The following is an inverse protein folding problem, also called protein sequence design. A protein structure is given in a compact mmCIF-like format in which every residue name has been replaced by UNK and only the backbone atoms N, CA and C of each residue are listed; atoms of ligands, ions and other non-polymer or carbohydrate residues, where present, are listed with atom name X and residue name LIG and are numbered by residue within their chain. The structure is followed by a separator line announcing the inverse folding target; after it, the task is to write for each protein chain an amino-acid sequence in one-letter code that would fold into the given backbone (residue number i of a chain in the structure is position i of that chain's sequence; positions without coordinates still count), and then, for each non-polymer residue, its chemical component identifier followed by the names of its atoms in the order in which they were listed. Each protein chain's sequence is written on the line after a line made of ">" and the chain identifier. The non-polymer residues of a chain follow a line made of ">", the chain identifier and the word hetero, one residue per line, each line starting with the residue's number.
data_IF_681690476709
#
_entry.id   IF_681690476709
#
_cell.length_a   1.000
_cell.length_b   1.000
_cell.length_c   1.000
_cell.angle_alpha   90.00
_cell.angle_beta   90.00
_cell.angle_gamma   90.00
#
_symmetry.space_group_name_H-M   'P 1'
#
loop_
_entity.id
_entity.type
_entity.pdbx_description
1 polymer ?
#
# COMPACT_ATOMS: atom_id res chain seq x y z
N UNK A 1 29.23 48.11 15.56
CA UNK A 1 28.79 47.55 14.40
C UNK A 1 28.87 46.15 14.40
N UNK A 2 28.11 45.07 14.57
CA UNK A 2 28.18 43.65 14.96
C UNK A 2 28.35 43.59 13.22
N UNK A 3 29.34 42.71 12.89
CA UNK A 3 29.68 41.70 11.69
C UNK A 3 28.66 40.62 11.77
N UNK A 4 27.12 40.15 10.65
CA UNK A 4 26.55 39.44 10.65
C UNK A 4 27.25 38.58 9.74
N UNK A 5 27.79 36.90 10.22
CA UNK A 5 28.13 36.05 9.23
C UNK A 5 27.03 35.22 9.08
N UNK A 6 26.46 35.05 8.30
CA UNK A 6 25.40 34.06 7.78
C UNK A 6 26.65 32.64 7.69
N UNK A 7 25.93 31.68 8.23
CA UNK A 7 26.39 30.35 7.54
C UNK A 7 25.48 29.82 6.60
N UNK A 8 26.24 29.03 5.79
CA UNK A 8 25.42 28.44 4.60
C UNK A 8 24.78 26.75 5.34
N UNK A 9 23.92 27.00 5.57
CA UNK A 9 23.39 25.14 5.91
C UNK A 9 23.08 24.77 4.88
N UNK A 10 23.71 23.76 4.58
CA UNK A 10 23.68 22.67 3.51
C UNK A 10 22.03 21.82 3.88
N UNK A 11 21.02 21.98 3.82
CA UNK A 11 19.87 21.03 4.02
C UNK A 11 20.37 19.67 2.98
N UNK A 12 19.66 18.65 3.69
CA UNK A 12 19.48 17.27 3.65
C UNK A 12 18.74 16.95 1.92
N UNK A 13 18.78 16.30 1.23
CA UNK A 13 18.20 15.63 0.26
C UNK A 13 16.73 16.24 0.44
N UNK A 14 16.16 15.97 1.31
CA UNK A 14 15.20 15.80 2.08
C UNK A 14 14.75 16.32 3.42
N UNK A 15 14.65 17.28 3.46
CA UNK A 15 14.48 18.77 5.09
C UNK A 15 13.70 18.20 5.63
N UNK A 16 12.27 17.45 4.79
CA UNK A 16 11.26 17.33 5.61
C UNK A 16 10.95 15.66 5.51
N UNK A 17 11.79 14.74 5.73
CA UNK A 17 11.76 13.37 5.54
C UNK A 17 11.03 12.71 7.11
N UNK A 18 12.00 13.44 8.19
CA UNK A 18 11.36 13.05 9.69
C UNK A 18 9.62 13.43 10.10
N UNK A 19 9.38 14.90 9.48
CA UNK A 19 8.21 15.17 9.64
C UNK A 19 7.40 14.48 8.61
N UNK A 20 7.56 13.63 7.69
CA UNK A 20 6.74 13.44 6.42
C UNK A 20 6.16 12.38 7.26
N UNK A 21 7.50 11.47 7.80
CA UNK A 21 7.02 9.73 8.54
C UNK A 21 6.41 9.96 9.58
N UNK A 22 6.65 11.31 10.62
CA UNK A 22 5.95 11.30 11.63
C UNK A 22 4.38 11.38 11.24
N UNK A 23 4.06 12.67 10.58
CA UNK A 23 2.79 13.08 10.02
C UNK A 23 1.92 11.51 9.65
N UNK A 24 2.56 11.04 8.73
CA UNK A 24 1.45 9.76 8.32
C UNK A 24 1.64 8.53 9.25
N UNK A 25 2.69 7.96 9.73
CA UNK A 25 2.67 7.72 11.04
C UNK A 25 1.65 7.74 12.08
N UNK A 26 1.01 9.25 12.60
CA UNK A 26 0.14 9.42 13.11
C UNK A 26 -1.60 9.79 12.55
N UNK A 27 -1.41 9.94 11.50
CA UNK A 27 -2.71 9.89 10.63
C UNK A 27 -3.01 8.40 10.85
N UNK A 28 -2.38 7.42 10.31
CA UNK A 28 -2.94 6.19 10.68
C UNK A 28 -3.15 5.66 12.04
N UNK A 29 -2.38 5.93 12.65
CA UNK A 29 -2.52 5.45 14.40
C UNK A 29 -3.68 5.96 15.31
N UNK A 30 -3.81 7.69 14.76
CA UNK A 30 -5.21 8.23 14.89
C UNK A 30 -6.44 7.94 14.05
N UNK A 31 -6.11 7.51 12.66
CA UNK A 31 -7.43 7.11 12.39
C UNK A 31 -7.91 5.59 12.80
N UNK A 32 -6.92 4.87 13.10
CA UNK A 32 -7.24 3.51 13.12
C UNK A 32 -7.76 3.12 14.49
N UNK A 33 -6.67 3.72 15.62
CA UNK A 33 -6.95 3.49 17.34
C UNK A 33 -7.82 4.79 18.07
N UNK A 34 -8.35 5.36 17.28
CA UNK A 34 -8.96 6.51 17.83
C UNK A 34 -10.04 6.95 17.01
N UNK A 35 -10.24 6.87 15.79
CA UNK A 35 -11.35 7.15 15.23
C UNK A 35 -11.71 6.03 14.39
N UNK A 36 -11.49 4.68 15.03
CA UNK A 36 -12.17 3.52 14.81
C UNK A 36 -12.40 3.32 13.70
N UNK A 37 -11.38 3.32 12.43
CA UNK A 37 -11.28 2.97 11.27
C UNK A 37 -10.77 1.70 10.74
N UNK A 38 -10.88 1.25 9.79
CA UNK A 38 -10.12 0.17 9.68
C UNK A 38 -8.69 0.79 8.70
N UNK A 39 -7.60 0.06 9.07
CA UNK A 39 -6.39 0.63 8.15
C UNK A 39 -6.64 0.79 6.28
N UNK A 40 -7.20 0.16 6.29
CA UNK A 40 -7.89 0.13 4.57
C UNK A 40 -8.94 1.13 4.69
N UNK A 41 -9.88 1.73 5.28
CA UNK A 41 -10.77 2.99 5.41
C UNK A 41 -9.93 4.18 5.31
N UNK A 42 -8.54 3.96 6.02
CA UNK A 42 -7.59 5.32 6.05
C UNK A 42 -7.08 5.69 5.03
N UNK A 43 -6.46 4.11 4.41
CA UNK A 43 -5.58 4.09 3.08
C UNK A 43 -6.29 4.78 1.61
N UNK A 44 -7.58 4.35 2.06
CA UNK A 44 -8.39 4.69 0.94
C UNK A 44 -8.75 5.84 1.12
N UNK A 45 -9.13 7.12 2.03
CA UNK A 45 -9.27 7.85 2.55
C UNK A 45 -7.82 9.15 2.04
N UNK A 46 -6.68 8.47 2.66
CA UNK A 46 -5.61 9.19 1.70
C UNK A 46 -5.31 9.31 0.57
N UNK A 47 -5.79 8.04 -0.19
CA UNK A 47 -5.60 8.13 -1.71
C UNK A 47 -6.40 8.98 -1.93
N UNK A 48 -7.87 9.03 -1.90
CA UNK A 48 -8.90 9.76 -2.84
C UNK A 48 -8.85 11.38 -2.12
N UNK A 49 -8.46 11.44 -1.21
CA UNK A 49 -8.34 13.17 -0.89
C UNK A 49 -7.49 13.60 -1.33
N UNK A 50 -6.02 13.22 -2.20
CA UNK A 50 -5.14 13.68 -2.86
C UNK A 50 -4.09 13.79 -2.24
N UNK A 51 -4.16 13.43 -0.79
CA UNK A 51 -3.28 13.72 -0.05
C UNK A 51 -2.02 12.83 -0.16
N UNK A 52 -2.00 11.86 -0.64
CA UNK A 52 -1.34 10.65 -1.31
C UNK A 52 -0.35 11.61 -1.97
N UNK A 53 -0.64 12.02 -3.30
CA UNK A 53 -0.09 12.92 -4.02
C UNK A 53 0.75 14.18 -4.25
N UNK A 54 0.32 14.68 -3.30
CA UNK A 54 1.29 15.72 -1.66
C UNK A 54 2.03 14.87 -1.07
N UNK A 55 2.10 14.46 -0.54
CA UNK A 55 3.12 13.48 0.42
C UNK A 55 3.96 13.08 -0.75
N UNK A 56 3.49 12.57 -1.83
CA UNK A 56 4.69 12.22 -2.67
C UNK A 56 5.61 12.69 -3.69
N UNK A 57 4.95 14.18 -3.53
CA UNK A 57 5.59 15.61 -4.06
C UNK A 57 7.05 16.33 -2.71
N UNK A 58 6.76 15.48 -1.73
CA UNK A 58 6.72 16.23 -0.20
C UNK A 58 6.55 17.90 -0.15
N UNK A 59 5.22 17.99 -0.57
CA UNK A 59 4.56 19.43 -0.09
C UNK A 59 4.52 20.20 1.32
N UNK A 60 5.53 20.73 1.48
CA UNK A 60 5.71 21.77 3.00
C UNK A 60 4.60 21.97 3.43
N UNK A 61 3.53 22.53 2.73
CA UNK A 61 2.31 22.38 3.20
C UNK A 61 1.69 21.21 4.21
N UNK A 62 1.37 20.17 3.45
CA UNK A 62 1.04 18.86 4.06
C UNK A 62 2.02 18.01 4.83
N UNK A 63 3.56 18.01 4.14
CA UNK A 63 4.46 16.56 5.27
C UNK A 63 4.52 17.58 6.41
N UNK A 64 4.58 19.11 6.62
CA UNK A 64 5.27 19.73 8.08
C UNK A 64 4.52 20.60 8.45
N UNK A 65 4.04 21.60 7.27
CA UNK A 65 2.62 22.58 7.73
C UNK A 65 1.54 22.12 8.20
N UNK A 66 1.42 20.79 8.39
CA UNK A 66 -0.42 20.15 9.10
C UNK A 66 0.36 19.79 9.73
N UNK A 67 -0.39 19.39 10.89
CA UNK A 67 -0.84 18.31 11.82
C UNK A 67 -1.85 17.06 11.41
N UNK A 68 -1.35 15.96 12.04
CA UNK A 68 -2.08 14.98 11.57
C UNK A 68 -3.39 14.57 11.59
N UNK A 69 -4.07 15.48 12.43
CA UNK A 69 -5.37 16.15 13.17
C UNK A 69 -6.23 16.70 11.95
N UNK A 70 -5.39 18.03 11.39
CA UNK A 70 -5.40 18.23 10.21
C UNK A 70 -5.89 18.11 8.82
N UNK A 71 -4.65 16.74 8.28
CA UNK A 71 -4.71 15.70 7.52
C UNK A 71 -6.38 14.91 7.90
N UNK A 72 -6.41 14.19 8.94
CA UNK A 72 -7.87 13.95 9.00
C UNK A 72 -8.95 14.69 8.99
N UNK A 73 -8.79 15.69 9.35
CA UNK A 73 -10.03 16.65 8.81
C UNK A 73 -10.00 16.76 7.53
N UNK A 74 -9.06 16.91 6.70
CA UNK A 74 -9.26 17.07 5.22
C UNK A 74 -9.76 15.70 4.56
N UNK A 75 -9.61 14.57 5.34
CA UNK A 75 -9.91 13.24 5.02
C UNK A 75 -11.26 13.15 5.46
N UNK A 76 -11.83 13.27 6.30
CA UNK A 76 -13.09 13.52 6.68
C UNK A 76 -14.09 13.10 6.41
N UNK A 77 -14.87 13.59 5.13
CA UNK A 77 -15.81 13.56 4.53
C UNK A 77 -16.10 12.24 3.34
N UNK A 78 -14.38 11.37 3.49
CA UNK A 78 -14.31 10.15 3.04
C UNK A 78 -13.75 8.93 3.95
N UNK A 79 -13.82 9.31 5.11
CA UNK A 79 -13.74 8.22 6.01
C UNK A 79 -15.38 7.64 6.84
N UNK A 80 -15.48 6.85 7.17
CA UNK A 80 -16.80 6.38 8.01
C UNK A 80 -17.30 6.95 9.06
N UNK A 81 -16.97 7.77 9.66
CA UNK A 81 -16.59 8.62 10.84
C UNK A 81 -17.17 9.64 10.63
N UNK A 82 -18.23 10.68 11.59
CA UNK A 82 -18.98 11.65 11.65
C UNK A 82 -17.80 12.78 12.40
N UNK A 83 -16.44 12.68 12.76
CA UNK A 83 -15.67 13.71 13.29
C UNK A 83 -14.20 12.98 13.88
N UNK A 84 -13.47 13.85 13.51
CA UNK A 84 -12.10 13.45 14.05
C UNK A 84 -11.74 14.00 15.23
N UNK A 85 -11.24 12.68 16.15
CA UNK A 85 -11.03 13.06 17.61
C UNK A 85 -10.26 13.80 18.20
N UNK A 86 -10.68 14.57 18.97
CA UNK A 86 -9.74 15.30 19.89
C UNK A 86 -8.48 15.04 20.08
N UNK A 87 -7.41 15.84 20.12
CA UNK A 87 -6.15 15.93 20.16
C UNK A 87 -5.92 15.20 21.39
N UNK A 88 -4.94 14.19 21.82
CA UNK A 88 -4.43 13.54 22.50
C UNK A 88 -3.17 13.01 23.08
N UNK A 89 -2.37 13.74 24.06
CA UNK A 89 -0.97 13.16 23.73
C UNK A 89 -0.84 11.61 23.36
N UNK A 90 -0.05 11.30 22.80
CA UNK A 90 0.23 9.85 22.30
C UNK A 90 1.95 9.51 22.08
N UNK A 91 2.10 8.57 23.28
CA UNK A 91 3.36 8.07 22.99
C UNK A 91 3.77 6.90 22.55
N UNK A 92 2.96 5.68 22.46
CA UNK A 92 2.79 4.45 21.95
C UNK A 92 2.78 4.72 20.54
N UNK A 93 4.27 3.98 20.19
CA UNK A 93 4.43 3.26 18.58
C UNK A 93 3.46 2.52 18.18
N UNK A 94 2.35 2.61 18.49
CA UNK A 94 1.51 1.35 17.33
C UNK A 94 2.06 0.64 16.51
N UNK A 95 1.26 -0.50 16.46
CA UNK A 95 2.11 -1.43 14.66
C UNK A 95 1.45 -0.50 13.56
N UNK A 96 0.52 0.73 13.66
CA UNK A 96 -0.74 1.34 12.73
C UNK A 96 0.10 2.32 12.75
N UNK A 97 1.42 3.45 13.87
CA UNK A 97 1.93 4.44 13.85
C UNK A 97 3.29 3.87 13.08
N UNK A 98 3.51 2.53 13.64
CA UNK A 98 4.81 1.69 12.47
C UNK A 98 4.66 1.69 11.19
N UNK A 99 3.02 1.49 10.74
CA UNK A 99 2.76 1.41 9.40
C UNK A 99 2.46 2.60 8.57
N UNK A 100 2.26 3.72 9.14
CA UNK A 100 2.49 4.83 8.60
C UNK A 100 3.88 5.36 8.14
N UNK A 101 4.44 4.82 9.51
CA UNK A 101 6.00 5.38 9.14
C UNK A 101 6.64 4.58 7.93
N UNK A 102 6.32 3.22 7.93
CA UNK A 102 7.19 2.22 7.17
C UNK A 102 6.53 2.87 5.65
N UNK A 103 5.29 3.58 5.78
CA UNK A 103 5.10 3.49 4.00
C UNK A 103 5.78 4.81 3.67
N UNK A 104 5.68 5.87 4.15
CA UNK A 104 6.55 7.22 4.16
C UNK A 104 7.96 7.01 3.75
N UNK A 105 8.67 5.93 4.29
CA UNK A 105 9.99 5.80 4.22
C UNK A 105 10.11 5.04 2.91
N UNK A 106 9.36 3.62 2.28
CA UNK A 106 9.33 3.13 1.24
C UNK A 106 8.89 3.89 0.07
N UNK A 107 8.17 5.00 0.18
CA UNK A 107 8.09 5.83 -0.60
C UNK A 107 8.97 6.88 -1.17
N UNK A 108 9.91 7.54 -0.13
CA UNK A 108 10.91 8.53 -0.14
C UNK A 108 12.13 7.50 -0.33
N UNK A 109 12.25 6.25 -0.12
CA UNK A 109 13.64 5.77 -0.76
C UNK A 109 13.34 5.48 -2.41
N UNK A 110 12.23 5.08 -2.41
CA UNK A 110 12.11 4.39 -3.89
C UNK A 110 11.35 5.16 -5.00
N UNK A 111 10.64 6.19 -4.61
CA UNK A 111 9.67 7.12 -5.07
C UNK A 111 8.61 6.61 -5.60
N UNK A 112 8.17 5.38 -5.09
CA UNK A 112 7.01 4.87 -5.43
C UNK A 112 5.75 5.32 -4.90
N UNK A 113 4.88 5.33 -6.14
CA UNK A 113 3.42 5.71 -5.52
C UNK A 113 2.79 5.16 -4.34
N UNK A 114 1.90 5.99 -3.69
CA UNK A 114 1.05 5.10 -2.45
C UNK A 114 0.32 4.37 -3.44
N UNK A 115 -0.15 4.71 -4.45
CA UNK A 115 -1.25 4.06 -4.84
C UNK A 115 -0.49 2.21 -5.67
N UNK A 116 0.68 2.65 -5.48
CA UNK A 116 1.17 1.57 -6.78
C UNK A 116 1.88 0.61 -5.35
N UNK A 117 1.66 0.97 -3.83
CA UNK A 117 2.27 0.39 -2.75
C UNK A 117 0.88 -0.38 -2.09
N UNK A 118 -0.28 -0.12 -1.86
CA UNK A 118 -1.47 -0.18 -2.37
C UNK A 118 -1.82 -1.14 -2.94
N UNK A 119 -1.66 -1.02 -4.13
CA UNK A 119 -1.99 -2.03 -5.15
C UNK A 119 -0.86 -3.28 -5.14
N UNK A 120 0.23 -3.38 -4.80
CA UNK A 120 0.70 -4.17 -4.34
C UNK A 120 0.74 -4.96 -2.71
N UNK A 121 0.12 -4.77 -2.06
CA UNK A 121 -0.13 -5.12 -0.69
C UNK A 121 -1.24 -4.75 -0.31
N UNK A 122 -2.19 -5.08 0.72
CA UNK A 122 -3.69 -4.71 1.11
C UNK A 122 -2.68 -3.57 2.67
N UNK A 123 -3.56 -2.59 3.29
CA UNK A 123 -2.81 -2.25 4.36
C UNK A 123 -2.37 -3.65 5.55
N UNK A 124 -3.27 -4.14 5.82
CA UNK A 124 -3.04 -5.16 6.46
C UNK A 124 -2.13 -6.29 6.42
N UNK A 125 -1.95 -6.89 5.08
CA UNK A 125 -0.23 -7.02 4.93
C UNK A 125 0.62 -6.20 5.38
N UNK A 126 0.85 -4.96 5.22
CA UNK A 126 1.67 -3.83 5.24
C UNK A 126 1.87 -4.20 6.93
N UNK A 127 0.79 -4.19 7.66
CA UNK A 127 0.79 -3.55 9.59
C UNK A 127 1.57 -4.78 10.07
N UNK A 128 0.83 -6.34 9.23
CA UNK A 128 1.08 -7.37 10.03
C UNK A 128 2.65 -7.77 9.92
N UNK A 129 3.49 -6.94 9.21
CA UNK A 129 5.01 -6.98 8.91
C UNK A 129 5.54 -6.20 10.14
N UNK A 130 4.97 -5.75 11.07
CA UNK A 130 5.41 -4.72 12.53
C UNK A 130 5.74 -5.44 13.09
N UNK A 131 5.30 -7.08 13.84
CA UNK A 131 5.99 -8.18 14.86
C UNK A 131 7.58 -8.23 13.95
N UNK A 132 7.85 -8.58 12.68
CA UNK A 132 9.09 -9.08 12.30
C UNK A 132 10.03 -8.02 12.18
N UNK A 133 9.75 -6.79 11.57
CA UNK A 133 10.01 -5.79 11.29
C UNK A 133 10.47 -4.49 12.21
N UNK A 134 9.64 -4.14 13.13
CA UNK A 134 9.34 -2.89 14.11
C UNK A 134 10.84 -2.59 14.89
N UNK A 135 11.68 -3.90 15.06
CA UNK A 135 12.98 -3.81 16.10
C UNK A 135 14.12 -3.76 14.65
N UNK A 136 14.21 -4.37 13.73
CA UNK A 136 14.51 -3.94 12.49
C UNK A 136 15.09 -2.61 12.22
N UNK A 137 16.28 -2.42 11.51
CA UNK A 137 16.29 -1.04 10.32
C UNK A 137 15.18 -0.79 9.20
N UNK A 138 15.08 0.21 8.96
CA UNK A 138 13.69 0.77 8.27
C UNK A 138 14.11 0.36 6.71
N UNK A 139 15.31 0.14 6.41
CA UNK A 139 15.73 -0.53 5.49
C UNK A 139 15.22 -1.68 4.64
N UNK A 140 15.36 -2.95 6.05
CA UNK A 140 14.77 -4.07 5.89
C UNK A 140 13.22 -4.42 5.48
N UNK A 141 12.25 -3.35 5.79
CA UNK A 141 11.01 -3.12 5.44
C UNK A 141 11.16 -2.49 4.15
N UNK A 142 11.85 -2.03 3.33
CA UNK A 142 12.04 -1.42 2.19
C UNK A 142 12.63 -2.85 1.38
N UNK A 143 13.67 -3.20 1.60
CA UNK A 143 14.24 -4.73 0.72
C UNK A 143 13.05 -5.26 0.49
N UNK A 144 12.16 -6.18 1.80
CA UNK A 144 11.36 -7.31 1.88
C UNK A 144 10.22 -6.48 1.02
N UNK A 145 9.54 -5.40 0.85
CA UNK A 145 8.56 -5.09 0.44
C UNK A 145 8.54 -4.41 -1.25
N UNK A 146 10.32 -4.27 -1.57
CA UNK A 146 10.67 -4.39 -2.83
C UNK A 146 10.49 -5.36 -3.59
N UNK A 147 11.16 -6.29 -2.57
CA UNK A 147 11.11 -7.84 -3.07
C UNK A 147 9.96 -8.59 -3.36
N UNK A 148 8.89 -8.51 -2.73
CA UNK A 148 7.21 -8.38 -2.90
C UNK A 148 6.51 -8.11 -4.31
N UNK A 149 7.58 -6.90 -4.11
CA UNK A 149 6.76 -6.03 -5.48
C UNK A 149 7.10 -6.64 -6.46
N UNK A 150 8.41 -6.65 -6.61
CA UNK A 150 9.01 -8.02 -7.91
C UNK A 150 8.34 -8.99 -8.17
N UNK A 151 8.39 -9.90 -7.56
CA UNK A 151 7.43 -11.10 -7.18
C UNK A 151 6.48 -10.55 -7.36
N UNK A 152 5.53 -9.99 -7.26
CA UNK A 152 3.89 -9.75 -6.96
C UNK A 152 4.00 -9.14 -8.91
N UNK A 153 5.05 -8.28 -9.35
CA UNK A 153 4.77 -7.96 -10.73
C UNK A 153 5.02 -8.94 -11.99
N UNK A 154 5.56 -9.97 -11.43
CA UNK A 154 5.76 -10.98 -12.63
C UNK A 154 4.35 -11.87 -12.52
N UNK A 155 4.12 -12.17 -14.04
CA UNK A 155 2.92 -12.48 -14.45
C UNK A 155 2.62 -14.20 -13.90
N UNK A 156 1.32 -13.97 -13.22
CA UNK A 156 0.61 -15.86 -12.69
C UNK A 156 0.98 -16.59 -13.65
N UNK A 157 1.24 -17.92 -13.44
CA UNK A 157 0.62 -19.06 -14.24
C UNK A 157 -0.47 -18.82 -15.04
N UNK A 158 -1.52 -18.77 -14.39
CA UNK A 158 -2.97 -18.21 -15.19
C UNK A 158 -2.62 -17.56 -16.36
N UNK A 159 -2.42 -16.12 -15.90
CA UNK A 159 -1.67 -15.03 -16.95
C UNK A 159 -0.90 -15.56 -17.81
N UNK A 160 0.37 -15.90 -17.79
CA UNK A 160 1.49 -16.33 -18.59
C UNK A 160 0.57 -17.78 -19.46
N UNK A 161 -0.23 -18.60 -19.17
CA UNK A 161 -0.90 -19.43 -20.04
C UNK A 161 -1.65 -18.76 -20.81
N UNK A 162 -2.41 -17.99 -20.12
CA UNK A 162 -3.87 -17.36 -21.19
C UNK A 162 -3.13 -16.70 -22.15
N UNK A 163 -2.01 -15.74 -22.22
CA UNK A 163 -1.42 -14.79 -23.05
C UNK A 163 -1.04 -16.31 -24.39
N UNK A 164 -0.26 -16.88 -24.21
CA UNK A 164 0.17 -17.83 -24.67
C UNK A 164 -0.46 -18.56 -25.41
N UNK A 165 -2.14 -19.04 -24.82
CA UNK A 165 -3.09 -18.99 -25.85
C UNK A 165 -4.01 -18.02 -26.71
N UNK A 166 -3.42 -16.93 -26.68
CA UNK A 166 -3.91 -15.94 -27.51
C UNK A 166 -5.08 -15.23 -26.86
N UNK A 167 -5.66 -15.64 -25.90
CA UNK A 167 -6.88 -15.17 -25.23
C UNK A 167 -6.80 -13.90 -24.42
N UNK A 168 -7.77 -13.03 -24.69
CA UNK A 168 -7.83 -12.25 -23.23
C UNK A 168 -8.87 -12.63 -22.07
N UNK A 169 -8.93 -11.97 -21.11
CA UNK A 169 -9.87 -12.12 -20.04
C UNK A 169 -11.11 -12.86 -20.37
N UNK A 170 -11.65 -11.77 -21.12
CA UNK A 170 -13.19 -12.34 -21.70
C UNK A 170 -13.23 -13.76 -22.11
N UNK A 171 -12.45 -14.03 -23.55
CA UNK A 171 -12.42 -14.71 -24.13
C UNK A 171 -12.06 -15.98 -23.15
N UNK A 172 -11.45 -16.15 -22.32
CA UNK A 172 -11.11 -16.85 -21.14
C UNK A 172 -12.20 -17.51 -20.41
N UNK A 173 -12.93 -16.45 -19.83
CA UNK A 173 -13.96 -16.35 -19.20
C UNK A 173 -15.24 -17.16 -20.08
N UNK A 174 -15.27 -16.54 -21.08
CA UNK A 174 -16.14 -17.49 -22.00
C UNK A 174 -16.17 -18.71 -22.54
N UNK A 175 -14.63 -19.27 -22.76
CA UNK A 175 -14.28 -20.60 -22.91
C UNK A 175 -14.24 -21.42 -21.68
N UNK A 176 -14.48 -20.93 -20.86
CA UNK A 176 -14.10 -22.16 -19.16
C UNK A 176 -15.29 -21.83 -18.88
N UNK A 177 -16.01 -20.77 -18.66
CA UNK A 177 -17.70 -20.80 -17.70
C UNK A 177 -17.22 -20.48 -16.54
N UNK A 178 -15.90 -19.78 -15.81
CA UNK A 178 -15.09 -18.93 -14.94
C UNK A 178 -15.32 -17.67 -15.14
N UNK A 179 -16.79 -16.67 -14.07
CA UNK A 179 -16.40 -15.38 -14.14
C UNK A 179 -14.93 -14.74 -14.64
N UNK A 180 -15.22 -13.44 -15.30
CA UNK A 180 -14.49 -12.55 -15.46
C UNK A 180 -13.38 -11.73 -14.64
N UNK A 181 -14.45 -11.51 -13.27
CA UNK A 181 -14.00 -10.99 -11.99
C UNK A 181 -12.76 -11.94 -11.84
N UNK A 182 -13.31 -13.31 -11.67
CA UNK A 182 -12.71 -13.98 -10.78
C UNK A 182 -11.17 -14.72 -11.57
N UNK A 183 -11.20 -14.43 -12.77
CA UNK A 183 -9.86 -14.54 -13.89
C UNK A 183 -9.23 -13.49 -13.39
N UNK A 184 -9.52 -12.25 -13.47
CA UNK A 184 -8.85 -11.14 -13.06
C UNK A 184 -8.39 -11.12 -12.17
N UNK A 185 -9.06 -11.39 -10.62
CA UNK A 185 -8.36 -11.87 -9.51
C UNK A 185 -7.45 -12.52 -9.29
N UNK A 186 -7.64 -13.63 -9.51
CA UNK A 186 -7.06 -14.57 -9.57
C UNK A 186 -5.00 -14.11 -10.48
N UNK A 187 -4.99 -13.52 -11.68
CA UNK A 187 -4.32 -12.82 -12.61
C UNK A 187 -3.70 -11.53 -11.34
N UNK A 188 -4.57 -10.89 -10.84
CA UNK A 188 -3.92 -9.84 -10.01
C UNK A 188 -3.55 -10.29 -8.94
N UNK A 189 -3.39 -11.64 -8.19
CA UNK A 189 -2.77 -12.30 -6.79
C UNK A 189 -3.73 -12.08 -5.79
N UNK A 190 -5.69 -11.07 -6.33
CA UNK A 190 -6.33 -10.76 -4.97
C UNK A 190 -6.74 -11.45 -4.70
N UNK A 191 -7.37 -12.93 -5.15
CA UNK A 191 -7.33 -14.15 -4.65
C UNK A 191 -5.94 -15.52 -5.27
N UNK A 192 -6.25 -16.08 -4.48
CA UNK A 192 -5.49 -17.25 -4.31
C UNK A 192 -5.71 -18.30 -5.25
N UNK A 193 -5.36 -18.35 -6.21
CA UNK A 193 -5.87 -19.56 -7.46
C UNK A 193 -5.36 -20.69 -6.26
N UNK A 194 -4.34 -21.18 -5.71
CA UNK A 194 -4.60 -22.22 -4.94
C UNK A 194 -5.53 -22.79 -4.14
N UNK A 195 -6.33 -21.42 -3.89
CA UNK A 195 -7.75 -22.10 -3.30
C UNK A 195 -8.98 -22.15 -3.59
N UNK A 196 -8.52 -22.13 -4.99
CA UNK A 196 -9.49 -22.08 -6.08
C UNK A 196 -10.41 -23.54 -6.23
N UNK A 197 -11.67 -23.41 -6.02
CA UNK A 197 -12.37 -24.60 -6.42
C UNK A 197 -11.94 -25.69 -7.61
N UNK A 198 -12.01 -26.70 -7.04
CA UNK A 198 -10.82 -27.29 -8.00
C UNK A 198 -11.91 -27.48 -9.27
N UNK A 199 -13.36 -27.28 -9.07
CA UNK A 199 -14.19 -27.35 -10.44
C UNK A 199 -13.78 -25.86 -11.44
N UNK A 200 -13.25 -24.99 -10.98
CA UNK A 200 -12.82 -23.97 -11.56
C UNK A 200 -11.30 -24.12 -12.22
N UNK A 201 -10.48 -24.65 -11.22
CA UNK A 201 -9.31 -24.99 -11.89
C UNK A 201 -9.64 -26.02 -12.95
N UNK A 202 -10.16 -27.14 -13.20
CA UNK A 202 -10.69 -27.84 -14.41
C UNK A 202 -11.11 -27.02 -14.97
N UNK A 203 -12.17 -26.54 -15.32
CA UNK A 203 -12.59 -25.53 -16.13
C UNK A 203 -11.75 -24.70 -16.84
N UNK A 204 -11.01 -24.07 -16.49
CA UNK A 204 -9.48 -22.98 -16.74
C UNK A 204 -8.77 -23.89 -17.58
N UNK A 205 -8.35 -25.41 -16.78
CA UNK A 205 -7.05 -25.92 -17.73
C UNK A 205 -7.65 -26.86 -18.93
N UNK A 206 -8.92 -27.04 -18.65
CA UNK A 206 -9.53 -27.43 -20.17
C UNK A 206 -9.54 -26.49 -21.22
N UNK A 207 -9.73 -25.40 -21.15
CA UNK A 207 -9.98 -23.87 -21.57
C UNK A 207 -8.29 -23.62 -22.23
N UNK A 208 -7.46 -23.71 -21.96
CA UNK A 208 -6.11 -23.52 -21.65
C UNK A 208 -5.45 -24.67 -22.53
N UNK A 209 -5.65 -25.99 -22.30
CA UNK A 209 -5.25 -26.93 -22.55
C UNK A 209 -3.82 -27.40 -21.97
N UNK A 210 -4.26 -26.93 -20.79
CA UNK A 210 -2.92 -27.46 -19.45
C UNK A 210 -3.83 -28.24 -18.32
N UNK A 211 -2.67 -28.57 -17.55
CA UNK A 211 -2.92 -29.48 -16.49
C UNK A 211 -3.57 -28.56 -14.88
N UNK A 212 -4.19 -29.33 -14.32
CA UNK A 212 -4.30 -28.29 -13.21
C UNK A 212 -3.04 -27.43 -12.28
N UNK A 213 -2.27 -28.72 -12.16
CA UNK A 213 -1.03 -28.23 -11.33
C UNK A 213 -0.19 -26.94 -12.16
N UNK A 214 -0.65 -26.93 -13.33
CA UNK A 214 0.35 -25.73 -13.95
C UNK A 214 -0.41 -24.53 -13.90
N UNK A 215 -1.47 -24.00 -13.57
CA UNK A 215 -2.44 -23.36 -13.42
C UNK A 215 -1.87 -22.70 -11.75
N UNK A 216 -1.63 -23.52 -10.61
CA UNK A 216 -1.45 -22.88 -9.54
C UNK A 216 0.44 -22.75 -9.19
N UNK A 217 0.35 -21.69 -8.55
CA UNK A 217 1.46 -20.31 -7.87
C UNK A 217 2.39 -21.49 -7.04
N UNK A 218 3.96 -21.23 -7.08
CA UNK A 218 4.74 -21.36 -6.25
C UNK A 218 4.59 -20.36 -4.44
#
# INVERSE_FOLDING_TARGET
>A
MGEYRYAIVELPPSPYAHDLQEVLAFVFDIGVNLAGCTGEQVAQAFMASGLAEEFEKQNPVYVAGKSSYDLLRIMLPLLPCDEVPAPELRYDRTPDFWAGWALAQYQMTTGCSYRSIFATATYDEIRSMYWPLHEAPESKFVAIFDEMRTERAKATNLRTLREAAGLSQSQLAKASGVGVRSIQLYEQRQKDINKAQGIALYRLSRALRCTMEQLLER
#
